data_IF_667221428288
#
_entry.id   IF_667221428288
#
_cell.length_a   1.000
_cell.length_b   1.000
_cell.length_c   1.000
_cell.angle_alpha   90.00
_cell.angle_beta   90.00
_cell.angle_gamma   90.00
#
_symmetry.space_group_name_H-M   'P 1'
#
loop_
_entity.id
_entity.type
_entity.pdbx_description
1 polymer ?
#
# COMPACT_ATOMS: atom_id res chain seq x y z
N UNK A 1 14.43 2.71 -12.18
CA UNK A 1 14.02 2.02 -10.92
C UNK A 1 15.04 1.03 -10.88
N UNK A 2 15.94 0.68 -9.95
CA UNK A 2 16.55 -0.42 -9.43
C UNK A 2 15.56 -1.47 -8.44
N UNK A 3 16.03 -2.57 -8.93
CA UNK A 3 15.21 -3.85 -7.65
C UNK A 3 15.11 -3.06 -5.72
N UNK A 4 16.34 -2.16 -5.70
CA UNK A 4 16.51 -1.69 -4.46
C UNK A 4 15.65 -0.78 -4.23
N UNK A 5 15.62 -0.01 -5.16
CA UNK A 5 14.87 1.14 -5.64
C UNK A 5 13.71 0.99 -4.68
N UNK A 6 12.93 0.19 -5.45
CA UNK A 6 11.28 -0.47 -5.57
C UNK A 6 10.85 -1.17 -3.95
N UNK A 7 12.27 -2.09 -3.56
CA UNK A 7 11.82 -2.80 -2.16
C UNK A 7 11.86 -1.46 -0.93
N UNK A 8 12.67 -0.71 -1.18
CA UNK A 8 12.75 0.28 -0.40
C UNK A 8 11.82 1.10 -0.35
N UNK A 9 10.98 1.31 -1.28
CA UNK A 9 9.32 1.93 -1.51
C UNK A 9 8.78 1.14 -0.79
N UNK A 10 8.59 -0.09 -1.53
CA UNK A 10 7.87 -1.25 -0.95
C UNK A 10 7.31 -1.16 0.58
N UNK A 11 8.87 -0.99 1.09
CA UNK A 11 9.37 -1.55 2.62
C UNK A 11 8.68 -0.12 3.33
N UNK A 12 8.54 1.08 2.62
CA UNK A 12 8.53 2.40 3.41
C UNK A 12 6.86 2.18 3.14
N UNK A 13 5.78 1.82 2.39
CA UNK A 13 4.74 1.31 1.95
C UNK A 13 4.18 0.80 3.03
N UNK A 14 4.31 -0.23 3.81
CA UNK A 14 4.38 -1.05 4.62
C UNK A 14 3.78 -0.74 5.87
N UNK A 15 5.23 0.30 6.41
CA UNK A 15 5.68 0.96 6.99
C UNK A 15 4.85 1.80 7.54
N UNK A 16 4.30 2.88 6.34
CA UNK A 16 3.19 3.87 6.81
C UNK A 16 1.39 2.99 6.87
N UNK A 17 1.60 1.92 6.64
CA UNK A 17 0.41 1.15 6.27
C UNK A 17 -0.31 0.78 7.92
N UNK A 18 1.19 0.58 8.19
CA UNK A 18 0.84 0.23 10.18
C UNK A 18 0.85 1.26 10.77
N UNK A 19 1.68 2.70 10.39
CA UNK A 19 1.43 3.52 11.20
C UNK A 19 0.41 4.38 11.22
N UNK A 20 -0.16 4.64 9.60
CA UNK A 20 -1.21 5.62 9.45
C UNK A 20 -0.91 6.72 9.64
N UNK A 21 0.35 7.21 9.18
CA UNK A 21 0.58 8.38 9.54
C UNK A 21 0.54 9.01 8.20
N UNK A 22 0.28 10.13 8.06
CA UNK A 22 -0.22 11.17 6.72
C UNK A 22 1.64 11.38 6.34
N UNK A 23 2.29 11.48 7.27
CA UNK A 23 3.26 12.51 6.31
C UNK A 23 4.28 11.47 5.88
N UNK A 24 4.28 10.05 5.98
CA UNK A 24 4.99 8.64 5.99
C UNK A 24 4.15 8.50 4.89
N UNK A 25 2.24 8.24 4.58
CA UNK A 25 1.84 8.07 3.40
C UNK A 25 2.37 8.81 1.81
N UNK A 26 2.13 10.37 2.39
CA UNK A 26 2.54 11.06 1.42
C UNK A 26 3.52 11.48 1.04
N UNK A 27 4.70 11.12 1.42
CA UNK A 27 6.10 11.14 1.01
C UNK A 27 5.96 9.70 -0.11
N UNK A 28 5.00 8.79 0.14
CA UNK A 28 4.93 7.65 -1.15
C UNK A 28 4.57 8.04 -2.76
N UNK A 29 3.93 9.07 -2.43
CA UNK A 29 3.33 9.27 -3.95
C UNK A 29 3.57 10.73 -4.45
N UNK A 30 3.17 11.18 -5.56
CA UNK A 30 3.77 12.27 -6.62
C UNK A 30 2.67 13.13 -6.00
N UNK A 31 2.29 14.24 -6.15
CA UNK A 31 1.60 14.90 -5.90
C UNK A 31 0.50 15.05 -6.58
N UNK A 32 0.28 14.43 -8.12
CA UNK A 32 -0.62 14.17 -8.98
C UNK A 32 -1.00 12.80 -8.82
N UNK A 33 -0.70 12.12 -8.60
CA UNK A 33 -0.75 10.69 -8.38
C UNK A 33 -1.99 10.12 -8.30
N UNK A 34 -2.26 9.09 -9.15
CA UNK A 34 -3.36 7.76 -9.12
C UNK A 34 -3.34 6.80 -8.27
N UNK A 35 -4.37 6.48 -7.33
CA UNK A 35 -4.47 5.47 -6.46
C UNK A 35 -5.42 4.85 -7.00
N UNK A 36 -5.99 3.50 -7.37
CA UNK A 36 -6.89 2.84 -7.56
C UNK A 36 -7.07 1.24 -6.81
N UNK A 37 -7.67 1.31 -5.40
CA UNK A 37 -7.76 0.08 -4.68
C UNK A 37 -7.96 -1.33 -5.33
N UNK A 38 -8.68 -0.89 -6.56
CA UNK A 38 -9.13 -2.13 -7.50
C UNK A 38 -8.85 -1.55 -9.22
N UNK A 39 -8.71 -3.19 -9.76
CA UNK A 39 -8.50 -2.36 -11.37
C UNK A 39 -9.28 -1.81 -11.60
N UNK A 40 -10.37 -1.77 -11.99
CA UNK A 40 -11.64 -0.96 -12.16
C UNK A 40 -12.66 0.28 -11.65
N UNK A 41 -11.91 0.63 -10.27
CA UNK A 41 -12.14 1.43 -9.97
C UNK A 41 -11.57 3.08 -10.44
N UNK A 42 -12.81 4.29 -10.18
CA UNK A 42 -11.75 5.51 -10.69
C UNK A 42 -11.21 5.69 -9.29
N UNK A 43 -9.96 6.06 -10.47
CA UNK A 43 -9.05 6.43 -9.26
C UNK A 43 -8.78 7.64 -8.24
N UNK A 44 -8.42 7.20 -6.57
CA UNK A 44 -7.98 8.40 -5.97
C UNK A 44 -7.32 9.27 -6.51
N UNK A 45 -7.72 10.34 -6.69
CA UNK A 45 -6.50 11.15 -7.64
C UNK A 45 -5.46 12.62 -6.63
N UNK A 46 -4.81 12.73 -6.54
CA UNK A 46 -4.03 13.35 -5.70
C UNK A 46 -3.41 12.85 -4.35
N UNK A 47 -2.41 13.45 -3.91
CA UNK A 47 -1.64 13.15 -2.82
C UNK A 47 -2.47 13.01 -1.51
N UNK A 48 -3.18 14.39 -1.76
CA UNK A 48 -4.05 15.49 -0.39
C UNK A 48 -5.31 14.00 -0.37
N UNK A 49 -5.57 13.88 -1.57
CA UNK A 49 -6.87 12.93 -1.51
C UNK A 49 -6.56 11.51 -1.17
N UNK A 50 -5.56 10.70 -1.91
CA UNK A 50 -4.58 9.79 -1.68
C UNK A 50 -4.35 9.23 0.11
N UNK A 51 -3.78 10.33 1.20
CA UNK A 51 -4.02 10.05 2.40
C UNK A 51 -5.25 10.37 2.82
N UNK A 52 -5.85 11.45 2.54
CA UNK A 52 -7.44 11.15 3.50
C UNK A 52 -7.84 9.61 3.06
N UNK A 53 -7.94 9.36 2.22
CA UNK A 53 -8.29 7.60 1.67
C UNK A 53 -8.37 6.61 2.95
N UNK A 54 -6.74 6.91 2.64
CA UNK A 54 -5.92 5.75 3.57
C UNK A 54 -6.30 5.74 5.65
N UNK A 55 -6.08 7.26 5.66
CA UNK A 55 -6.80 7.47 7.46
C UNK A 55 -8.06 7.35 7.45
N UNK A 56 -9.17 7.33 6.22
CA UNK A 56 -10.29 7.41 5.98
C UNK A 56 -11.25 8.41 6.99
N UNK A 57 -11.58 9.19 6.46
CA UNK A 57 -12.47 9.75 7.24
C UNK A 57 -14.03 9.19 7.82
N UNK A 58 -13.94 7.77 7.30
CA UNK A 58 -15.23 7.19 7.35
C UNK A 58 -14.27 5.74 8.95
N UNK A 59 -13.51 5.74 9.00
CA UNK A 59 -12.42 4.84 9.63
C UNK A 59 -12.28 5.29 11.23
N UNK A 60 -13.61 5.62 11.56
CA UNK A 60 -13.26 6.21 13.42
C UNK A 60 -11.84 5.46 13.92
N UNK A 61 -11.34 6.08 15.09
CA UNK A 61 -10.19 5.58 15.24
C UNK A 61 -10.49 4.09 15.72
N UNK A 62 -11.72 4.12 16.32
CA UNK A 62 -12.29 2.20 16.83
C UNK A 62 -12.48 1.34 15.00
N UNK A 63 -12.10 1.79 14.59
CA UNK A 63 -12.15 0.89 12.90
C UNK A 63 -11.09 0.81 12.94
N UNK A 64 -9.80 1.45 12.94
CA UNK A 64 -8.57 0.87 12.91
C UNK A 64 -7.85 -0.33 13.05
N UNK A 65 -7.12 -0.57 12.91
CA UNK A 65 -6.23 -1.96 13.15
C UNK A 65 -5.85 -1.81 14.34
N UNK A 66 -5.68 -2.41 15.66
CA UNK A 66 -4.92 -2.37 16.91
C UNK A 66 -3.30 -1.83 16.02
N UNK A 67 -2.18 -1.21 16.63
CA UNK A 67 -0.87 -1.80 16.26
C UNK A 67 -0.65 -3.07 16.41
N UNK A 68 -0.28 -3.79 15.92
CA UNK A 68 0.48 -5.00 15.80
C UNK A 68 -0.30 -5.83 15.35
N UNK A 69 -1.36 -5.94 14.59
CA UNK A 69 -1.93 -6.73 14.60
C UNK A 69 -2.22 -6.57 12.37
N UNK A 70 -1.34 -6.08 12.11
CA UNK A 70 -1.31 -6.08 10.32
C UNK A 70 0.68 -6.73 10.51
N UNK A 71 0.77 -7.42 8.77
CA UNK A 71 1.90 -7.60 8.29
C UNK A 71 1.67 -8.09 7.02
N UNK A 72 3.06 -7.80 6.45
CA UNK A 72 2.94 -7.78 4.90
C UNK A 72 4.24 -7.95 4.71
N UNK A 73 4.40 -8.58 3.58
CA UNK A 73 5.53 -8.31 2.53
C UNK A 73 5.15 -8.71 1.31
N UNK A 74 6.05 -7.38 0.32
CA UNK A 74 6.19 -7.40 -1.13
C UNK A 74 7.14 -7.29 -1.24
N UNK A 75 7.39 -7.68 -2.67
CA UNK A 75 9.26 -7.69 -3.24
C UNK A 75 8.70 -7.27 -4.91
N UNK A 76 9.52 -6.36 -5.53
CA UNK A 76 9.52 -6.67 -6.89
C UNK A 76 9.54 -7.82 -7.63
N UNK A 77 8.81 -8.06 -8.31
CA UNK A 77 8.46 -9.53 -9.49
C UNK A 77 9.16 -8.76 -11.13
N UNK A 78 8.99 -7.65 -11.38
CA UNK A 78 9.31 -7.33 -12.44
C UNK A 78 9.65 -5.85 -12.63
N UNK A 79 10.50 -5.49 -13.17
CA UNK A 79 11.14 -3.97 -13.51
C UNK A 79 10.92 -3.94 -14.81
N UNK A 80 10.50 -2.97 -15.34
CA UNK A 80 10.95 -1.99 -17.19
C UNK A 80 11.02 -0.50 -16.69
N UNK A 81 11.87 -0.31 -16.79
CA UNK A 81 12.04 1.63 -16.81
C UNK A 81 11.59 2.27 -15.40
N UNK A 82 10.76 2.89 -14.87
CA UNK A 82 10.24 3.38 -14.23
C UNK A 82 8.41 2.97 -13.67
N UNK A 83 8.42 1.53 -14.68
CA UNK A 83 7.19 0.39 -14.14
C UNK A 83 8.16 -0.43 -13.44
N UNK A 84 6.87 -0.86 -12.02
CA UNK A 84 7.36 -1.87 -11.69
C UNK A 84 6.13 -3.27 -10.87
N UNK A 85 6.11 -4.24 -11.31
CA UNK A 85 5.34 -5.51 -10.39
C UNK A 85 5.60 -5.45 -9.50
N UNK A 86 4.97 -5.34 -8.51
CA UNK A 86 5.26 -6.01 -6.92
C UNK A 86 4.24 -7.28 -6.29
N UNK A 87 4.50 -8.08 -5.89
CA UNK A 87 3.93 -9.01 -5.49
C UNK A 87 3.77 -9.74 -3.81
N UNK A 88 3.16 -9.93 -3.32
CA UNK A 88 3.51 -10.46 -1.77
C UNK A 88 2.35 -10.63 -0.95
N UNK A 89 1.98 -10.73 -0.22
CA UNK A 89 1.01 -10.75 1.22
C UNK A 89 0.87 -9.96 1.96
N UNK A 90 -0.49 -9.83 2.60
CA UNK A 90 -0.91 -8.86 3.67
C UNK A 90 -2.11 -9.96 4.37
N UNK A 91 -1.41 -10.02 5.87
CA UNK A 91 -2.53 -10.65 6.77
C UNK A 91 -2.98 -9.07 8.15
N UNK A 92 -3.86 -10.30 8.47
CA UNK A 92 -4.80 -9.15 9.78
C UNK A 92 -5.08 -9.94 10.60
N UNK A 93 -4.44 -9.52 12.17
CA UNK A 93 -5.20 -9.93 13.23
C UNK A 93 -6.22 -9.65 13.72
N UNK A 94 -7.31 -10.47 14.68
CA UNK A 94 -7.71 -9.35 15.43
C UNK A 94 -7.17 -9.13 16.94
N UNK A 95 -5.68 -9.91 16.92
CA UNK A 95 -5.28 -9.65 18.33
C UNK A 95 -3.63 -9.58 18.18
N UNK A 96 -3.39 -7.93 18.67
CA UNK A 96 -1.68 -8.09 18.65
C UNK A 96 -0.78 -9.22 18.80
N UNK A 97 -1.01 -10.43 19.63
CA UNK A 97 -0.37 -11.56 19.81
C UNK A 97 -0.60 -12.66 18.52
N UNK A 98 -1.34 -12.34 17.68
CA UNK A 98 -1.32 -13.11 16.34
C UNK A 98 -1.98 -14.12 16.73
N UNK A 99 -2.81 -14.29 17.45
CA UNK A 99 -3.30 -15.67 17.82
C UNK A 99 -4.82 -15.91 16.84
N UNK A 100 -5.50 -14.65 16.82
CA UNK A 100 -6.87 -15.03 15.53
C UNK A 100 -6.34 -14.51 14.63
N UNK A 101 -5.91 -15.13 13.50
CA UNK A 101 -6.30 -14.67 12.25
C UNK A 101 -7.38 -14.20 11.65
N UNK A 102 -7.51 -12.96 11.60
CA UNK A 102 -8.59 -12.36 10.35
C UNK A 102 -8.85 -12.31 9.17
N UNK A 103 -7.73 -12.35 7.89
CA UNK A 103 -7.62 -12.45 6.93
C UNK A 103 -6.22 -12.37 6.35
N UNK A 104 -5.82 -12.95 5.28
CA UNK A 104 -4.40 -13.13 5.03
C UNK A 104 -4.92 -12.72 3.21
N UNK A 105 -4.50 -11.99 2.30
CA UNK A 105 -4.62 -12.00 0.95
C UNK A 105 -3.54 -11.78 0.14
N UNK A 106 -3.40 -12.54 -0.93
CA UNK A 106 -2.30 -12.03 -1.91
C UNK A 106 -2.21 -11.32 -3.04
N UNK A 107 -1.47 -10.37 -2.77
CA UNK A 107 -1.24 -9.12 -3.22
C UNK A 107 -0.78 -9.20 -4.71
N UNK A 108 -0.28 -8.25 -5.73
CA UNK A 108 -0.17 -7.81 -6.72
C UNK A 108 -0.05 -6.44 -6.98
N UNK A 109 0.37 -5.46 -7.33
CA UNK A 109 0.57 -4.31 -6.93
C UNK A 109 1.37 -3.42 -8.81
N UNK A 110 0.09 -2.57 -9.89
CA UNK A 110 0.89 -2.16 -10.85
C UNK A 110 1.16 -0.80 -10.41
N UNK A 111 2.29 -0.35 -10.60
CA UNK A 111 3.55 0.70 -10.14
C UNK A 111 4.07 1.98 -11.04
N UNK A 112 3.68 2.71 -11.28
CA UNK A 112 4.60 3.70 -11.88
C UNK A 112 5.07 4.69 -10.89
N UNK A 113 6.67 5.13 -11.12
CA UNK A 113 7.06 6.04 -10.75
C UNK A 113 7.41 7.28 -11.25
N UNK A 114 7.78 8.52 -10.55
CA UNK A 114 8.21 9.70 -11.31
C UNK A 114 10.22 9.57 -11.40
N UNK A 115 10.65 10.98 -11.51
CA UNK A 115 11.91 10.60 -11.85
C UNK A 115 12.68 10.95 -10.19
N UNK A 116 11.70 11.33 -9.64
CA UNK A 116 12.17 11.63 -7.82
C UNK A 116 11.76 10.24 -6.69
N UNK A 117 11.50 9.42 -7.48
CA UNK A 117 11.16 8.35 -6.83
C UNK A 117 9.52 7.81 -6.49
N UNK A 118 8.54 9.07 -6.23
CA UNK A 118 7.62 9.38 -5.99
C UNK A 118 6.77 8.10 -6.91
N UNK A 119 5.76 7.56 -6.19
CA UNK A 119 4.42 6.31 -7.37
C UNK A 119 3.87 7.59 -7.71
N UNK A 120 3.39 7.32 -8.70
CA UNK A 120 2.64 8.20 -9.21
C UNK A 120 1.58 7.70 -10.17
N UNK A 121 1.43 6.56 -10.25
CA UNK A 121 0.57 5.38 -10.35
C UNK A 121 0.48 4.25 -9.49
N UNK A 122 -0.45 3.95 -9.01
CA UNK A 122 -0.63 2.67 -8.05
C UNK A 122 -1.96 2.17 -8.74
N UNK A 123 -1.95 0.67 -8.67
CA UNK A 123 -3.56 -0.29 -9.00
C UNK A 123 -3.24 -1.54 -8.18
N UNK A 124 -3.82 -2.11 -7.10
CA UNK A 124 -3.89 -2.92 -6.66
C UNK A 124 -4.95 -4.12 -7.08
N UNK A 125 -3.90 -5.34 -7.36
CA UNK A 125 -5.16 -6.63 -7.89
C UNK A 125 -5.01 -7.38 -6.22
N UNK A 126 -6.04 -7.98 -5.47
CA UNK A 126 -5.96 -8.70 -4.41
C UNK A 126 -6.98 -9.58 -4.44
N UNK A 127 -6.60 -10.95 -3.49
CA UNK A 127 -7.54 -11.73 -3.11
C UNK A 127 -7.16 -12.59 -2.08
N UNK A 128 -8.53 -12.86 -0.83
CA UNK A 128 -8.52 -13.85 -0.01
C UNK A 128 -8.15 -14.95 0.07
N UNK A 129 -7.40 -15.21 0.84
CA UNK A 129 -7.14 -17.09 1.00
C UNK A 129 -8.48 -17.20 1.99
N UNK A 130 -9.08 -18.40 0.88
CA UNK A 130 -9.99 -18.84 1.68
C UNK A 130 -9.45 -19.59 3.02
#
# INVERSE_FOLDING_TARGET
>A
MTRDDVQAWLDRYVAAWESYDSAAIGVLFAEGAEYRYHPADEPVVGRSAIVASWVAPNAAASERDEPGTYAARYEPFAIEGSRAVAVGWSRYWDDPEHRIERSTFDNCFLLEFDDSGHCRSFTEFYRERA
#
